data_IF_409817503532
#
_entry.id   IF_409817503532
#
_cell.length_a   1.000
_cell.length_b   1.000
_cell.length_c   1.000
_cell.angle_alpha   90.00
_cell.angle_beta   90.00
_cell.angle_gamma   90.00
#
_symmetry.space_group_name_H-M   'P 1'
#
loop_
_entity.id
_entity.type
_entity.pdbx_description
1 polymer ?
#
# COMPACT_ATOMS: atom_id res chain seq x y z
N UNK A 1 2.52 1.87 11.97
CA UNK A 1 2.18 2.73 10.62
C UNK A 1 2.42 4.17 11.07
N UNK A 2 1.22 5.03 10.91
CA UNK A 2 1.05 6.24 11.16
C UNK A 2 2.14 7.20 12.36
N UNK A 3 2.13 6.61 13.68
CA UNK A 3 3.16 6.93 14.67
C UNK A 3 4.40 6.55 14.96
N UNK A 4 5.00 5.71 14.05
CA UNK A 4 6.71 5.50 13.47
C UNK A 4 6.85 6.17 12.15
N UNK A 5 6.08 6.36 11.72
CA UNK A 5 6.19 7.25 10.24
C UNK A 5 6.64 8.35 10.80
N UNK A 6 6.68 9.39 11.51
CA UNK A 6 6.67 10.70 11.76
C UNK A 6 5.00 11.71 11.12
N UNK A 7 4.81 11.25 9.84
CA UNK A 7 4.50 11.86 9.22
C UNK A 7 2.80 11.97 9.75
N UNK A 8 2.23 13.23 9.68
CA UNK A 8 0.72 14.23 10.17
C UNK A 8 0.08 13.24 8.50
N UNK A 9 -1.29 13.24 9.77
CA UNK A 9 -2.72 12.31 8.47
C UNK A 9 -2.83 12.77 7.44
N UNK A 10 -2.75 14.46 7.59
CA UNK A 10 -3.01 15.39 6.77
C UNK A 10 -2.12 15.25 5.33
N UNK A 11 -0.62 14.97 5.85
CA UNK A 11 0.26 15.27 4.84
C UNK A 11 0.07 14.27 4.03
N UNK A 12 -0.23 13.04 4.66
CA UNK A 12 -0.21 11.58 4.00
C UNK A 12 -1.37 11.75 2.81
N UNK A 13 -2.84 11.73 3.45
CA UNK A 13 -3.62 12.54 2.18
C UNK A 13 -3.69 13.11 0.98
N UNK A 14 -2.48 14.29 1.18
CA UNK A 14 -2.15 15.20 0.39
C UNK A 14 -1.27 14.62 -0.59
N UNK A 15 -0.59 13.46 -0.20
CA UNK A 15 0.36 12.48 -0.83
C UNK A 15 0.09 12.02 -1.58
N UNK A 16 -1.32 11.19 -1.40
CA UNK A 16 -2.43 10.20 -1.84
C UNK A 16 -2.98 11.27 -3.27
N UNK A 17 -3.06 12.84 -3.62
CA UNK A 17 -3.66 13.27 -4.11
C UNK A 17 -5.25 13.14 -3.30
N UNK A 18 -5.60 13.01 -2.20
CA UNK A 18 -7.03 13.25 -1.49
C UNK A 18 -6.92 14.32 -0.65
N UNK A 19 -8.28 14.01 -0.72
CA UNK A 19 -8.79 15.15 0.70
C UNK A 19 -8.48 15.08 1.91
N UNK A 20 -7.72 16.58 2.64
CA UNK A 20 -7.26 16.26 3.59
C UNK A 20 -7.76 15.30 4.89
N UNK A 21 -9.06 15.50 4.91
CA UNK A 21 -10.01 14.32 5.98
C UNK A 21 -9.50 12.59 5.78
N UNK A 22 -9.55 12.39 4.75
CA UNK A 22 -9.78 10.89 4.23
C UNK A 22 -8.85 9.98 4.90
N UNK A 23 -7.38 10.36 5.01
CA UNK A 23 -6.71 9.73 6.01
C UNK A 23 -7.42 9.33 7.46
N UNK A 24 -7.84 10.49 8.09
CA UNK A 24 -8.70 10.93 9.41
C UNK A 24 -9.77 10.15 9.50
N UNK A 25 -11.01 10.11 7.66
CA UNK A 25 -11.84 9.38 8.26
C UNK A 25 -11.92 7.76 8.42
N UNK A 26 -10.88 7.60 7.18
CA UNK A 26 -10.66 6.06 6.98
C UNK A 26 -10.08 5.29 8.18
N UNK A 27 -10.07 6.15 8.95
CA UNK A 27 -8.60 5.55 10.61
C UNK A 27 -10.14 5.86 11.77
N UNK A 28 -10.64 6.79 11.96
CA UNK A 28 -11.56 6.97 13.18
C UNK A 28 -12.93 6.30 12.77
N UNK A 29 -13.25 5.35 11.79
CA UNK A 29 -14.55 5.29 11.60
C UNK A 29 -14.08 3.82 11.64
N UNK A 30 -13.30 2.90 12.22
CA UNK A 30 -13.34 1.53 12.42
C UNK A 30 -13.17 0.87 11.02
N UNK A 31 -13.24 1.53 9.96
CA UNK A 31 -13.44 0.87 8.93
C UNK A 31 -12.11 0.44 8.43
N UNK A 32 -12.47 -0.65 7.95
CA UNK A 32 -10.89 -1.59 7.49
C UNK A 32 -10.61 -1.24 6.21
N UNK A 33 -9.97 0.03 6.23
CA UNK A 33 -9.59 0.15 4.63
C UNK A 33 -9.26 -1.05 3.32
N UNK A 34 -9.47 -0.52 2.58
CA UNK A 34 -9.22 -1.69 1.60
C UNK A 34 -7.88 -1.66 1.40
N UNK A 35 -7.54 -3.03 0.83
CA UNK A 35 -6.05 -3.14 1.06
C UNK A 35 -5.26 -2.65 -0.26
N UNK A 36 -5.94 -2.19 -1.16
CA UNK A 36 -5.45 -1.05 -2.24
C UNK A 36 -4.78 0.36 -1.17
N UNK A 37 -6.00 0.54 -0.61
CA UNK A 37 -5.80 1.88 -0.01
C UNK A 37 -4.58 1.96 1.19
N UNK A 38 -4.33 0.74 2.15
CA UNK A 38 -3.67 0.49 2.84
C UNK A 38 -1.96 0.30 1.93
N UNK A 39 -2.13 -0.35 1.22
CA UNK A 39 -0.89 -0.38 0.07
C UNK A 39 -0.07 1.11 -0.37
N UNK A 40 -0.96 1.82 -0.89
CA UNK A 40 -0.97 3.29 -1.32
C UNK A 40 -0.38 3.98 0.06
N UNK A 41 -1.55 3.90 1.07
CA UNK A 41 -0.66 4.50 2.72
C UNK A 41 0.60 4.37 2.76
N UNK A 42 0.98 2.89 3.20
CA UNK A 42 2.18 1.70 3.34
C UNK A 42 3.45 2.74 2.48
N UNK A 43 3.19 2.66 1.08
CA UNK A 43 4.21 3.59 0.24
C UNK A 43 4.60 4.70 0.30
N UNK A 44 4.13 5.22 0.62
CA UNK A 44 4.11 6.68 1.34
C UNK A 44 4.46 6.98 2.38
N UNK A 45 4.56 6.02 3.65
CA UNK A 45 5.50 6.21 5.11
C UNK A 45 6.72 5.08 4.40
N UNK A 46 7.14 4.89 3.28
CA UNK A 46 8.60 4.13 3.49
C UNK A 46 8.37 2.54 3.77
N UNK A 47 6.84 1.99 3.69
CA UNK A 47 7.11 0.62 4.23
C UNK A 47 6.20 -0.12 2.67
N UNK A 48 6.14 -1.58 2.48
CA UNK A 48 5.50 -2.35 2.00
C UNK A 48 4.10 -3.42 2.68
N UNK A 49 3.19 -3.42 1.85
CA UNK A 49 2.03 -4.32 2.43
C UNK A 49 2.43 -5.73 0.96
N UNK A 50 2.80 -6.61 2.09
CA UNK A 50 2.99 -8.21 1.96
C UNK A 50 2.21 -9.29 2.53
N UNK A 51 1.74 -10.03 1.66
CA UNK A 51 1.20 -11.28 2.05
C UNK A 51 1.84 -12.07 2.00
N UNK A 52 2.01 -12.72 3.40
CA UNK A 52 3.06 -13.74 3.72
C UNK A 52 2.46 -14.96 4.22
N UNK A 53 2.75 -15.89 3.01
CA UNK A 53 2.26 -17.82 3.51
C UNK A 53 2.34 -18.70 2.54
N UNK A 54 2.36 -20.13 3.10
CA UNK A 54 2.78 -21.09 1.73
C UNK A 54 4.54 -21.09 1.87
N UNK A 55 5.40 -20.35 2.53
CA UNK A 55 6.83 -20.13 2.10
C UNK A 55 6.51 -18.80 1.00
N UNK A 56 5.93 -18.38 0.68
CA UNK A 56 6.27 -17.08 -0.16
C UNK A 56 5.65 -15.91 0.46
N UNK A 57 6.36 -14.63 -0.11
CA UNK A 57 5.90 -13.10 -0.14
C UNK A 57 4.88 -12.64 -1.21
N UNK A 58 3.64 -12.03 -1.45
CA UNK A 58 3.06 -11.34 -2.44
C UNK A 58 3.01 -10.05 -1.99
N UNK A 59 3.62 -8.81 -2.58
CA UNK A 59 3.60 -7.39 -2.38
C UNK A 59 2.68 -7.11 -3.30
N UNK A 60 1.34 -6.18 -2.28
CA UNK A 60 0.18 -5.69 -3.14
C UNK A 60 0.16 -4.35 -3.16
N UNK A 61 -0.12 -4.10 -4.35
CA UNK A 61 0.20 -2.96 -4.91
C UNK A 61 1.22 -2.43 -5.34
N UNK A 62 2.37 -3.40 -5.22
CA UNK A 62 3.45 -3.49 -5.94
C UNK A 62 3.46 -3.10 -7.90
N UNK A 63 4.08 -2.07 -8.47
CA UNK A 63 4.13 -1.80 -9.89
C UNK A 63 4.06 -3.70 -10.54
N UNK A 64 4.88 -4.42 -9.79
CA UNK A 64 4.77 -6.08 -10.41
C UNK A 64 4.45 -6.79 -10.84
N UNK A 65 2.86 -6.19 -11.06
CA UNK A 65 2.22 -7.16 -11.48
C UNK A 65 2.73 -6.85 -13.59
N UNK A 66 3.68 -7.89 -13.69
CA UNK A 66 4.34 -8.19 -15.39
C UNK A 66 5.37 -7.89 -15.28
N UNK A 67 6.49 -8.58 -15.11
CA UNK A 67 8.03 -8.56 -15.11
C UNK A 67 8.37 -9.97 -15.11
N UNK A 68 7.11 -11.19 -14.71
CA UNK A 68 7.72 -12.88 -15.10
C UNK A 68 6.72 -12.98 -16.20
N UNK A 69 6.84 -12.10 -17.01
CA UNK A 69 5.88 -13.10 -18.68
C UNK A 69 7.85 -13.65 -18.62
N UNK A 70 8.07 -14.69 -18.13
CA UNK A 70 9.17 -15.96 -18.99
C UNK A 70 9.27 -15.79 -20.08
N UNK A 71 10.50 -15.76 -20.47
CA UNK A 71 10.88 -16.06 -22.04
C UNK A 71 10.55 -17.15 -22.36
N UNK A 72 9.28 -17.89 -23.29
CA UNK A 72 8.90 -18.88 -23.49
C UNK A 72 10.15 -19.14 -25.11
N UNK A 73 11.03 -19.62 -24.46
CA UNK A 73 11.89 -19.51 -25.93
C UNK A 73 11.28 -20.96 -26.04
N UNK A 74 11.44 -21.70 -26.82
CA UNK A 74 11.27 -22.89 -27.84
C UNK A 74 10.07 -23.16 -28.63
N UNK A 75 9.94 -23.20 -30.11
CA UNK A 75 10.84 -23.76 -31.04
C UNK A 75 10.37 -23.69 -32.50
#
# INVERSE_FOLDING_TARGET
>A
MLRASGMPKSELSRRMGKVRTFVSSTISRGSTPRADTLAEMARHMGYRLVLRGHGEEIEIGGDDADADQGAADGS
#
